data_IF_024803973994
#
_entry.id   IF_024803973994
#
_cell.length_a   1.000
_cell.length_b   1.000
_cell.length_c   1.000
_cell.angle_alpha   90.00
_cell.angle_beta   90.00
_cell.angle_gamma   90.00
#
_symmetry.space_group_name_H-M   'P 1'
#
loop_
_entity.id
_entity.type
_entity.pdbx_description
1 polymer ?
#
# COMPACT_ATOMS: atom_id res chain seq x y z
N UNK A 1 -12.97 4.61 -15.27
CA UNK A 1 -11.79 4.26 -15.26
C UNK A 1 -11.43 3.66 -14.28
N UNK A 2 -10.61 2.45 -14.47
CA UNK A 2 -10.63 1.48 -13.74
C UNK A 2 -9.27 1.66 -12.56
N UNK A 3 -8.20 2.32 -12.93
CA UNK A 3 -7.16 2.81 -12.28
C UNK A 3 -7.17 4.61 -12.35
N UNK A 4 -6.80 5.11 -11.44
CA UNK A 4 -6.85 6.40 -10.84
C UNK A 4 -5.70 6.72 -10.11
N UNK A 5 -3.98 7.38 -10.95
CA UNK A 5 -3.42 8.01 -10.73
C UNK A 5 -3.44 9.35 -9.89
N UNK A 6 -3.36 10.03 -9.21
CA UNK A 6 -3.23 11.50 -8.20
C UNK A 6 -1.70 11.39 -7.91
N UNK A 7 -1.45 12.98 -8.55
CA UNK A 7 -0.32 13.12 -9.02
C UNK A 7 -0.31 14.25 -7.88
N UNK A 8 1.09 14.37 -6.77
CA UNK A 8 1.18 15.11 -4.94
C UNK A 8 -0.16 15.82 -4.72
N UNK A 9 -0.70 14.52 -4.00
CA UNK A 9 -1.87 14.27 -3.16
C UNK A 9 -2.15 15.45 -2.05
N UNK A 10 -0.69 15.74 -1.40
CA UNK A 10 -0.51 16.91 -0.73
C UNK A 10 -0.62 18.11 -1.32
N UNK A 11 -0.88 18.03 -2.26
CA UNK A 11 -0.83 19.66 -3.12
C UNK A 11 -2.56 19.89 -3.49
N UNK A 12 -3.54 18.89 -3.21
CA UNK A 12 -4.43 19.11 -3.52
C UNK A 12 -5.33 19.84 -2.02
N UNK A 13 -6.13 20.96 -1.65
CA UNK A 13 -7.12 21.65 -0.84
C UNK A 13 -7.66 20.58 0.07
N UNK A 14 -7.91 20.28 1.35
CA UNK A 14 -8.01 19.09 2.66
C UNK A 14 -9.78 18.88 1.52
N UNK A 15 -10.55 19.47 1.89
CA UNK A 15 -11.92 19.44 0.75
C UNK A 15 -11.71 18.26 -0.51
N UNK A 16 -10.85 18.28 -1.47
CA UNK A 16 -10.58 17.87 -2.88
C UNK A 16 -10.36 16.41 -2.00
N UNK A 17 -9.31 16.38 -0.64
CA UNK A 17 -8.65 15.23 -0.27
C UNK A 17 -9.35 14.20 0.15
N UNK A 18 -10.57 15.16 1.09
CA UNK A 18 -11.89 13.92 1.81
C UNK A 18 -12.60 13.43 1.11
N UNK A 19 -12.88 14.31 0.15
CA UNK A 19 -14.21 14.14 -1.11
C UNK A 19 -13.52 12.43 -1.95
N UNK A 20 -12.24 12.68 -2.09
CA UNK A 20 -11.86 11.19 -2.64
C UNK A 20 -11.38 9.87 -1.84
N UNK A 21 -11.36 10.23 -0.22
CA UNK A 21 -11.25 9.33 0.23
C UNK A 21 -12.75 8.63 0.58
N UNK A 22 -13.56 9.42 0.45
CA UNK A 22 -14.68 8.65 0.88
C UNK A 22 -15.24 8.09 -0.84
N UNK A 23 -14.63 8.34 -1.69
CA UNK A 23 -14.71 7.29 -3.19
C UNK A 23 -14.22 6.22 -2.93
N UNK A 24 -12.37 6.41 -1.94
CA UNK A 24 -12.27 5.34 -1.99
C UNK A 24 -12.62 4.16 -1.16
N UNK A 25 -13.53 4.53 0.35
CA UNK A 25 -13.65 4.21 1.38
C UNK A 25 -15.74 3.18 0.75
N UNK A 26 -16.17 4.15 0.14
CA UNK A 26 -17.37 3.70 0.04
C UNK A 26 -17.69 3.13 -1.51
N UNK A 27 -16.88 2.97 -2.53
CA UNK A 27 -16.83 3.14 -3.65
C UNK A 27 -18.26 3.63 -4.80
N UNK A 28 -18.65 4.75 -4.46
CA UNK A 28 -19.80 5.64 -4.69
C UNK A 28 -19.70 7.03 -4.75
N UNK A 29 -20.24 7.69 -5.46
CA UNK A 29 -20.40 9.10 -5.48
C UNK A 29 -21.67 9.69 -5.31
N UNK A 30 -21.86 10.54 -4.24
CA UNK A 30 -23.31 11.13 -4.69
C UNK A 30 -23.10 12.85 -4.98
N UNK A 31 -23.56 12.74 -6.29
CA UNK A 31 -24.07 14.66 -7.07
C UNK A 31 -25.49 14.51 -6.75
N UNK A 32 -26.12 15.65 -6.49
CA UNK A 32 -27.69 16.35 -6.49
C UNK A 32 -28.36 15.40 -6.28
N UNK A 33 -27.89 14.63 -4.99
CA UNK A 33 -29.26 13.41 -4.88
C UNK A 33 -29.21 12.30 -5.54
N UNK A 34 -28.49 11.78 -6.32
CA UNK A 34 -27.83 10.75 -6.90
C UNK A 34 -26.74 10.30 -6.94
N UNK A 35 -26.66 9.00 -6.33
CA UNK A 35 -25.66 8.12 -6.27
C UNK A 35 -25.27 7.38 -7.44
N UNK A 36 -24.11 7.30 -7.72
CA UNK A 36 -23.05 6.47 -8.77
C UNK A 36 -22.29 5.54 -8.67
N UNK A 37 -22.25 4.28 -8.51
CA UNK A 37 -21.79 2.90 -7.73
C UNK A 37 -20.05 3.22 -8.82
N UNK A 38 -19.36 2.97 -8.61
CA UNK A 38 -18.07 2.55 -8.94
C UNK A 38 -18.33 0.99 -9.66
N UNK A 39 -17.49 0.99 -10.87
CA UNK A 39 -17.18 -0.31 -11.23
C UNK A 39 -15.90 -0.59 -10.62
N UNK A 40 -16.17 -2.35 -10.70
CA UNK A 40 -15.27 -3.30 -10.17
C UNK A 40 -14.13 -3.30 -11.73
N UNK A 41 -12.52 -3.53 -11.32
CA UNK A 41 -12.23 -3.20 -10.47
C UNK A 41 -11.96 -1.95 -10.42
N UNK A 42 -11.44 -0.98 -9.16
CA UNK A 42 -11.20 0.39 -8.90
C UNK A 42 -9.59 0.31 -8.28
N UNK A 43 -8.62 0.86 -8.66
CA UNK A 43 -7.39 1.22 -8.07
C UNK A 43 -7.16 2.68 -7.65
N UNK A 44 -6.97 2.72 -6.85
CA UNK A 44 -6.19 4.21 -6.25
C UNK A 44 -4.33 4.37 -6.43
N UNK A 45 -3.74 5.14 -7.04
CA UNK A 45 -2.60 5.12 -6.90
C UNK A 45 -2.11 6.71 -7.01
N UNK A 46 -1.61 7.23 -5.49
CA UNK A 46 -1.56 8.66 -5.17
C UNK A 46 -0.08 8.64 -4.73
N UNK A 47 0.32 9.59 -5.42
CA UNK A 47 1.85 10.11 -5.54
C UNK A 47 2.05 11.12 -4.04
N UNK A 48 3.25 10.79 -3.33
CA UNK A 48 3.81 12.59 -1.97
C UNK A 48 5.01 12.80 -2.82
N UNK A 49 5.21 13.94 -3.23
CA UNK A 49 6.14 14.92 -3.16
C UNK A 49 7.14 14.96 -1.47
N UNK A 50 8.04 14.56 -1.36
CA UNK A 50 8.37 14.16 -0.10
C UNK A 50 8.92 15.53 0.81
N UNK A 51 9.54 16.19 -0.62
CA UNK A 51 10.07 17.68 -0.06
C UNK A 51 8.67 18.52 -0.50
N UNK A 52 9.15 19.31 1.10
CA UNK A 52 8.10 20.67 1.35
C UNK A 52 8.54 21.51 0.70
N UNK A 53 7.50 22.45 -0.61
CA UNK A 53 7.69 23.66 -1.40
C UNK A 53 6.36 24.13 -0.20
N UNK A 54 6.39 25.24 -0.44
CA UNK A 54 4.89 26.19 -0.38
C UNK A 54 4.08 25.27 -0.89
N UNK A 55 2.66 25.77 0.09
CA UNK A 55 1.45 25.07 -0.50
C UNK A 55 1.50 23.47 -0.44
N UNK A 56 1.98 22.66 0.24
CA UNK A 56 1.58 21.20 0.66
C UNK A 56 0.73 21.61 2.16
N UNK A 57 0.01 20.85 1.88
CA UNK A 57 -0.92 20.05 3.42
C UNK A 57 -0.53 18.60 3.85
N UNK A 58 -0.18 18.36 4.92
CA UNK A 58 0.93 17.10 5.32
C UNK A 58 -0.96 16.17 5.28
N UNK A 59 -1.20 14.75 4.70
CA UNK A 59 -2.14 14.36 4.63
C UNK A 59 -2.40 13.57 6.97
N UNK A 60 -3.45 14.02 7.43
CA UNK A 60 -3.44 13.24 8.99
C UNK A 60 -3.21 11.72 8.62
N UNK A 61 -2.64 11.00 9.58
CA UNK A 61 -2.98 9.40 9.70
C UNK A 61 -3.97 9.00 9.65
N UNK A 62 -5.31 9.20 9.71
CA UNK A 62 -6.50 8.87 9.41
C UNK A 62 -7.07 8.75 8.10
N UNK A 63 -6.34 9.52 7.21
CA UNK A 63 -6.23 9.58 5.97
C UNK A 63 -5.26 8.46 4.77
N UNK A 64 -4.07 8.52 5.78
CA UNK A 64 -2.70 7.76 5.51
C UNK A 64 -3.25 6.26 5.61
N UNK A 65 -4.18 5.75 6.74
CA UNK A 65 -4.92 4.75 7.13
C UNK A 65 -5.50 3.81 5.92
N UNK A 66 -6.13 4.57 5.22
CA UNK A 66 -6.91 4.19 3.90
C UNK A 66 -6.02 3.76 3.07
N UNK A 67 -5.05 3.51 3.06
CA UNK A 67 -4.18 3.45 1.58
C UNK A 67 -3.38 2.02 2.23
N UNK A 68 -3.71 0.92 1.25
CA UNK A 68 -3.04 -0.53 1.90
C UNK A 68 -1.77 -0.46 1.95
N UNK A 69 -1.18 0.39 0.87
CA UNK A 69 0.98 0.33 1.28
C UNK A 69 1.08 1.68 0.85
N UNK A 70 1.99 2.12 1.61
CA UNK A 70 2.85 3.15 1.10
C UNK A 70 3.90 2.29 0.69
N UNK A 71 5.20 3.17 -0.35
CA UNK A 71 5.98 2.35 -1.01
C UNK A 71 6.81 4.09 -1.41
N UNK A 72 8.20 3.27 -0.75
CA UNK A 72 8.90 4.79 -0.88
C UNK A 72 9.65 4.18 -2.46
N UNK A 73 9.82 5.40 -3.32
CA UNK A 73 10.80 4.67 -4.52
C UNK A 73 11.91 5.70 -4.12
N UNK A 74 13.33 5.10 -4.88
CA UNK A 74 14.62 5.91 -4.26
C UNK A 74 14.93 6.08 -5.76
N UNK A 75 16.20 6.58 -6.54
CA UNK A 75 16.48 7.16 -7.40
C UNK A 75 16.96 6.24 -8.14
N UNK A 76 16.90 5.55 -9.34
CA UNK A 76 17.61 4.11 -10.13
C UNK A 76 18.98 4.46 -9.69
N UNK A 77 19.72 3.19 -9.49
CA UNK A 77 21.38 2.87 -9.85
C UNK A 77 21.53 3.76 -11.22
N UNK A 78 23.09 4.03 -11.16
CA UNK A 78 23.10 4.38 -12.77
C UNK A 78 23.45 3.17 -13.81
N UNK A 79 23.05 1.99 -13.44
CA UNK A 79 22.61 1.09 -14.64
C UNK A 79 21.70 1.31 -14.90
N UNK A 80 20.55 1.13 -13.94
CA UNK A 80 18.95 1.32 -14.13
C UNK A 80 18.50 2.33 -15.13
N UNK A 81 19.61 3.74 -14.77
CA UNK A 81 19.31 5.01 -15.19
C UNK A 81 19.79 4.78 -17.21
N UNK A 82 20.97 3.87 -17.14
CA UNK A 82 21.17 3.65 -18.79
C UNK A 82 20.55 3.10 -19.26
N UNK A 83 19.73 1.73 -18.41
CA UNK A 83 19.13 1.09 -19.13
C UNK A 83 17.35 1.84 -19.52
N UNK A 84 16.79 2.76 -18.69
CA UNK A 84 15.89 3.66 -18.83
C UNK A 84 16.37 4.41 -20.09
N UNK A 85 17.07 4.88 -20.26
CA UNK A 85 17.85 6.19 -21.26
C UNK A 85 17.86 5.16 -22.40
N UNK A 86 18.48 3.78 -22.48
CA UNK A 86 18.48 3.04 -23.69
C UNK A 86 17.24 2.62 -24.70
N UNK A 87 16.67 2.12 -23.52
CA UNK A 87 15.15 1.69 -23.92
C UNK A 87 14.44 3.05 -24.31
N UNK A 88 14.93 4.20 -23.91
CA UNK A 88 13.61 5.27 -24.42
C UNK A 88 14.18 5.54 -25.90
N UNK A 89 15.96 5.66 -26.03
CA UNK A 89 16.49 6.24 -27.14
C UNK A 89 15.75 5.52 -28.11
N UNK A 90 15.74 3.62 -28.03
CA UNK A 90 15.46 2.77 -28.73
C UNK A 90 13.82 3.10 -29.31
N UNK A 91 13.32 3.33 -28.70
CA UNK A 91 11.98 3.71 -29.31
C UNK A 91 11.68 4.48 -29.79
N UNK A 92 12.64 5.18 -30.50
CA UNK A 92 12.63 6.68 -31.78
C UNK A 92 11.12 7.26 -32.04
N UNK A 93 10.28 7.38 -31.06
CA UNK A 93 8.92 7.48 -31.26
C UNK A 93 7.72 6.96 -31.68
N UNK A 94 8.54 6.24 -31.70
CA UNK A 94 7.11 4.23 -31.84
C UNK A 94 6.47 4.75 -30.60
N UNK A 95 4.78 4.62 -31.11
CA UNK A 95 3.91 4.41 -30.32
C UNK A 95 3.98 3.71 -29.13
N UNK A 96 4.32 4.24 -27.87
CA UNK A 96 4.59 3.22 -26.88
C UNK A 96 3.30 2.36 -26.46
N UNK A 97 2.27 2.83 -26.91
CA UNK A 97 1.02 2.10 -27.08
C UNK A 97 1.17 0.62 -28.01
N UNK A 98 1.50 0.66 -28.81
CA UNK A 98 1.47 0.08 -29.77
C UNK A 98 1.18 -1.61 -30.01
N UNK A 99 2.40 -1.58 -29.12
CA UNK A 99 2.43 -3.05 -28.92
C UNK A 99 2.03 -3.69 -27.68
N UNK A 100 1.27 -3.06 -27.05
CA UNK A 100 1.02 -3.46 -25.57
C UNK A 100 -0.34 -4.46 -26.21
N UNK A 101 -0.34 -5.59 -25.58
CA UNK A 101 -1.69 -6.60 -26.09
C UNK A 101 -2.20 -6.74 -24.53
N UNK A 102 -3.81 -6.98 -24.61
CA UNK A 102 -4.53 -7.29 -23.24
C UNK A 102 -4.55 -8.76 -23.49
N UNK A 103 -3.85 -8.67 -22.08
CA UNK A 103 -4.15 -10.42 -21.63
C UNK A 103 -5.24 -10.73 -20.45
N UNK A 104 -5.71 -9.84 -20.29
CA UNK A 104 -6.36 -9.74 -19.01
C UNK A 104 -8.01 -8.72 -19.27
N UNK A 105 -9.07 -9.63 -18.92
CA UNK A 105 -10.23 -8.25 -18.89
C UNK A 105 -10.92 -8.01 -17.73
N UNK A 106 -11.39 -7.14 -17.73
CA UNK A 106 -12.38 -6.68 -16.02
C UNK A 106 -12.55 -7.72 -15.31
N UNK A 107 -13.24 -8.38 -16.19
CA UNK A 107 -14.19 -9.49 -15.40
C UNK A 107 -13.68 -10.95 -14.74
N UNK A 108 -12.37 -11.64 -15.85
CA UNK A 108 -11.43 -12.12 -14.70
C UNK A 108 -10.72 -11.37 -13.60
N UNK A 109 -10.52 -10.44 -13.78
CA UNK A 109 -9.56 -9.67 -12.78
C UNK A 109 -10.68 -9.77 -11.28
N UNK A 110 -11.91 -9.74 -11.78
CA UNK A 110 -12.55 -9.96 -10.28
C UNK A 110 -13.23 -11.98 -10.20
N UNK A 111 -13.01 -12.34 -10.94
CA UNK A 111 -12.77 -13.76 -10.75
C UNK A 111 -11.39 -14.21 -10.27
N UNK A 112 -10.54 -13.53 -10.43
CA UNK A 112 -8.98 -13.26 -9.43
C UNK A 112 -8.93 -13.06 -8.63
N UNK A 113 -9.53 -11.72 -8.02
CA UNK A 113 -9.93 -11.16 -7.00
C UNK A 113 -10.85 -11.92 -5.86
N UNK A 114 -11.66 -12.81 -6.51
CA UNK A 114 -12.43 -13.99 -5.32
C UNK A 114 -11.27 -14.94 -5.37
N UNK A 115 -10.89 -15.42 -6.32
CA UNK A 115 -10.02 -16.65 -5.86
C UNK A 115 -8.72 -16.46 -4.83
N UNK A 116 -8.12 -15.16 -4.74
CA UNK A 116 -7.52 -14.59 -3.62
C UNK A 116 -7.77 -14.60 -2.52
N UNK A 117 -9.43 -14.79 -2.65
CA UNK A 117 -9.64 -14.53 -1.16
C UNK A 117 -10.03 -15.70 -0.65
N UNK A 118 -10.13 -16.60 -1.23
CA UNK A 118 -10.10 -18.25 -0.65
C UNK A 118 -8.87 -18.83 -0.28
N UNK A 119 -8.08 -18.26 -0.73
CA UNK A 119 -6.60 -18.63 -0.27
C UNK A 119 -6.62 -18.95 1.41
N UNK A 120 -5.89 -19.96 1.69
CA UNK A 120 -6.09 -20.57 2.99
C UNK A 120 -5.04 -19.71 4.16
N UNK A 121 -5.42 -19.32 5.25
CA UNK A 121 -5.11 -19.02 6.49
C UNK A 121 -5.24 -19.62 7.50
N UNK A 122 -3.77 -20.22 8.28
CA UNK A 122 -4.07 -21.06 9.17
C UNK A 122 -4.89 -19.76 10.48
N UNK A 123 -4.83 -20.88 11.92
CA UNK A 123 -5.32 -20.38 12.73
C UNK A 123 -4.00 -19.08 13.80
N UNK A 124 -2.72 -19.69 13.80
CA UNK A 124 -1.34 -19.50 14.10
C UNK A 124 -0.78 -18.63 13.24
N UNK A 125 -1.27 -18.13 12.35
CA UNK A 125 -1.03 -17.38 11.27
C UNK A 125 -1.75 -15.68 11.55
N UNK A 126 -3.49 -15.81 11.69
CA UNK A 126 -3.61 -14.77 12.35
C UNK A 126 -3.89 -14.45 13.32
N UNK A 127 -3.04 -15.06 14.54
CA UNK A 127 -3.03 -14.67 15.59
C UNK A 127 -1.55 -14.34 15.38
N UNK A 128 -0.60 -14.57 14.65
CA UNK A 128 0.76 -13.77 14.38
C UNK A 128 0.45 -12.49 13.63
N UNK A 129 -0.18 -12.33 12.70
CA UNK A 129 -0.69 -10.85 12.10
C UNK A 129 -1.02 -9.98 13.44
N UNK A 130 -1.95 -10.55 14.15
CA UNK A 130 -2.37 -9.52 15.63
C UNK A 130 -1.84 -9.37 16.46
N UNK A 131 -0.19 -10.30 16.86
CA UNK A 131 0.55 -10.43 17.81
C UNK A 131 2.17 -9.04 17.04
N UNK A 132 2.12 -9.16 15.79
CA UNK A 132 2.87 -7.84 15.01
C UNK A 132 2.35 -6.70 15.36
N UNK A 133 1.04 -6.52 15.40
CA UNK A 133 -0.25 -5.22 15.04
C UNK A 133 -0.20 -4.79 16.38
N UNK A 134 -0.24 -5.65 17.75
CA UNK A 134 -0.40 -5.53 18.91
C UNK A 134 1.06 -4.79 19.42
N UNK A 135 2.07 -5.76 19.51
CA UNK A 135 3.14 -5.10 19.21
C UNK A 135 4.12 -3.70 18.65
N UNK A 136 3.39 -3.31 17.83
CA UNK A 136 3.29 -1.78 17.28
C UNK A 136 2.56 -0.92 18.48
N UNK A 137 1.41 -1.62 19.16
CA UNK A 137 1.18 0.03 20.15
C UNK A 137 1.68 -0.22 21.27
N UNK A 138 2.11 -1.52 21.92
CA UNK A 138 3.14 -1.26 23.01
C UNK A 138 4.70 -1.13 23.02
N UNK A 139 5.03 -0.93 21.94
CA UNK A 139 6.27 -0.75 21.46
C UNK A 139 6.77 1.34 22.01
N UNK A 140 7.21 1.18 23.13
CA UNK A 140 8.13 2.39 22.91
C UNK A 140 8.55 3.43 22.23
N UNK A 141 8.96 2.86 21.07
CA UNK A 141 9.39 3.79 20.12
C UNK A 141 8.69 4.42 19.48
N UNK A 142 7.50 4.04 19.21
CA UNK A 142 6.48 4.38 18.75
C UNK A 142 5.89 5.38 19.37
N UNK A 143 5.04 6.73 18.71
CA UNK A 143 3.95 7.57 19.75
C UNK A 143 3.00 6.82 19.39
N UNK A 144 2.35 6.41 17.96
CA UNK A 144 1.53 5.82 17.64
C UNK A 144 1.52 4.44 16.93
N UNK A 145 0.80 3.24 17.47
CA UNK A 145 0.72 2.14 16.86
C UNK A 145 -0.38 1.98 15.74
N UNK A 146 -0.42 0.97 15.20
CA UNK A 146 -1.15 0.32 14.05
C UNK A 146 -2.21 0.40 14.22
N UNK A 147 -3.56 0.94 13.34
CA UNK A 147 -5.40 0.24 13.51
C UNK A 147 -5.33 -0.84 13.36
N UNK A 148 -6.75 -1.55 13.63
CA UNK A 148 -7.11 -3.13 13.36
C UNK A 148 -6.86 -3.03 12.13
N UNK A 149 -7.25 -1.80 10.76
CA UNK A 149 -7.07 -2.06 10.19
C UNK A 149 -5.79 -2.76 8.75
N UNK A 150 -4.95 -2.06 10.11
CA UNK A 150 -3.56 -2.99 9.74
C UNK A 150 -3.46 -4.58 9.87
N UNK A 151 -4.20 -5.15 10.52
CA UNK A 151 -3.75 -6.28 10.50
C UNK A 151 -5.11 -6.82 9.52
N UNK A 152 -5.87 -6.05 9.36
CA UNK A 152 -6.71 -7.11 7.72
C UNK A 152 -6.20 -6.42 6.48
N UNK A 153 -5.38 -5.65 6.31
CA UNK A 153 -4.35 -5.29 4.96
C UNK A 153 -3.30 -6.32 5.13
N UNK A 154 -2.59 -6.61 6.57
CA UNK A 154 -1.33 -7.29 6.34
C UNK A 154 -2.36 -8.79 5.70
N UNK A 155 -3.44 -9.02 6.21
CA UNK A 155 -3.93 -10.38 5.69
C UNK A 155 -4.33 -10.09 3.99
N UNK A 156 -4.62 -9.49 3.69
CA UNK A 156 -5.16 -9.50 2.49
C UNK A 156 -3.95 -9.46 1.38
N UNK A 157 -3.07 -8.52 2.03
CA UNK A 157 -1.48 -8.65 1.09
C UNK A 157 -1.41 -9.85 1.22
N UNK A 158 -0.76 -10.72 2.50
CA UNK A 158 -0.06 -11.71 2.29
C UNK A 158 -0.72 -13.11 1.12
N UNK A 159 -1.94 -12.94 1.21
CA UNK A 159 -3.51 -13.73 0.45
C UNK A 159 -2.61 -13.39 -1.22
N UNK A 160 -2.66 -11.92 -1.48
CA UNK A 160 -2.19 -11.68 -2.48
C UNK A 160 -0.69 -12.27 -2.82
N UNK A 161 0.33 -11.87 -2.31
CA UNK A 161 1.90 -12.88 -2.51
C UNK A 161 1.58 -13.91 -2.51
N UNK A 162 1.40 -15.19 -1.72
CA UNK A 162 0.52 -15.92 -2.19
C UNK A 162 0.14 -16.64 -3.29
N UNK A 163 -0.56 -16.28 -3.98
CA UNK A 163 -1.23 -15.57 -4.99
C UNK A 163 -0.20 -15.70 -6.20
N UNK A 164 0.52 -14.94 -6.22
CA UNK A 164 1.17 -14.21 -7.05
C UNK A 164 2.78 -15.49 -7.41
N UNK A 165 2.84 -16.08 -6.07
CA UNK A 165 3.75 -17.39 -6.07
C UNK A 165 3.47 -18.40 -6.46
N UNK A 166 1.91 -18.73 -6.69
CA UNK A 166 1.49 -20.11 -7.22
C UNK A 166 0.98 -20.74 -6.01
N UNK A 167 0.80 -20.25 -4.95
CA UNK A 167 0.52 -20.74 -3.54
C UNK A 167 -1.04 -20.53 -3.17
N UNK A 168 -1.85 -21.68 -2.70
CA UNK A 168 -3.16 -21.68 -1.79
C UNK A 168 -3.18 -21.51 -0.60
N UNK A 169 -2.00 -21.26 0.19
CA UNK A 169 -2.01 -21.13 1.29
C UNK A 169 -0.95 -19.70 1.37
N UNK A 170 -0.70 -19.07 2.79
CA UNK A 170 -0.39 -18.39 3.45
C UNK A 170 1.07 -18.82 4.14
N UNK A 171 1.96 -17.85 4.19
CA UNK A 171 2.98 -18.48 5.20
C UNK A 171 3.93 -17.22 5.73
N UNK A 172 4.44 -17.50 6.82
CA UNK A 172 5.05 -16.12 7.25
C UNK A 172 5.87 -15.46 6.41
N UNK A 173 6.35 -15.81 5.75
CA UNK A 173 7.18 -15.00 5.23
C UNK A 173 6.33 -13.67 3.95
N UNK A 174 5.34 -14.53 3.88
CA UNK A 174 4.13 -13.47 3.03
C UNK A 174 3.49 -12.56 4.35
N UNK A 175 3.44 -12.61 5.49
CA UNK A 175 2.97 -11.94 6.22
C UNK A 175 4.26 -10.59 6.56
N UNK A 176 5.43 -11.29 6.81
CA UNK A 176 6.64 -10.41 6.84
C UNK A 176 6.81 -9.28 6.08
N UNK A 177 7.10 -9.85 4.87
CA UNK A 177 6.87 -8.81 3.39
C UNK A 177 5.63 -7.64 3.25
N UNK A 178 4.11 -7.94 3.84
CA UNK A 178 3.01 -7.45 3.60
C UNK A 178 3.15 -6.42 4.81
N UNK A 179 3.73 -6.61 5.89
CA UNK A 179 3.87 -5.92 7.37
C UNK A 179 4.74 -4.35 6.77
N UNK A 180 5.72 -4.87 6.19
CA UNK A 180 6.55 -3.18 6.31
C UNK A 180 5.55 -2.32 5.17
N UNK A 181 5.42 -2.28 3.77
CA UNK A 181 4.77 -1.64 2.94
C UNK A 181 3.19 -1.42 3.78
N UNK A 182 2.85 -1.84 4.11
CA UNK A 182 1.50 -1.95 4.88
C UNK A 182 1.54 -0.82 6.78
N UNK A 183 2.23 -1.36 7.03
CA UNK A 183 2.54 -0.62 8.76
C UNK A 183 4.16 1.12 8.79
N UNK A 184 4.43 0.79 7.68
CA UNK A 184 5.14 2.39 7.51
C UNK A 184 4.54 3.52 7.77
N UNK A 185 3.08 3.69 7.24
CA UNK A 185 2.44 4.96 6.86
C UNK A 185 1.44 4.84 7.98
N UNK A 186 1.60 3.54 9.14
CA UNK A 186 0.44 3.43 10.24
C UNK A 186 0.77 3.50 11.50
N UNK A 187 2.13 3.71 11.43
CA UNK A 187 2.80 3.94 12.73
C UNK A 187 3.61 5.33 12.86
N UNK A 188 3.97 5.85 13.93
CA UNK A 188 4.78 6.79 14.14
C UNK A 188 5.93 6.98 15.41
N UNK A 189 6.77 7.24 15.11
CA UNK A 189 8.13 6.81 15.82
C UNK A 189 8.28 7.99 17.17
N UNK A 190 8.69 7.96 17.83
CA UNK A 190 8.74 9.37 18.64
C UNK A 190 10.13 9.99 18.31
N UNK A 191 9.44 11.23 18.62
CA UNK A 191 10.62 12.43 18.96
C UNK A 191 11.56 12.33 18.96
N UNK A 192 12.13 11.33 19.77
CA UNK A 192 13.42 10.93 20.66
C UNK A 192 14.28 10.01 19.62
N UNK A 193 13.19 9.16 19.18
CA UNK A 193 13.88 8.25 18.32
C UNK A 193 14.07 8.48 16.58
N UNK A 194 13.45 9.75 16.22
CA UNK A 194 13.71 10.40 15.20
C UNK A 194 14.67 11.02 15.20
N UNK A 195 14.69 11.93 16.44
CA UNK A 195 16.41 12.55 16.14
C UNK A 195 17.76 11.95 16.36
N UNK A 196 17.30 10.67 16.44
CA UNK A 196 18.59 9.50 16.24
C UNK A 196 18.52 8.85 15.34
N UNK A 197 17.95 9.48 14.19
CA UNK A 197 17.58 8.43 12.62
C UNK A 197 16.66 7.53 12.47
N UNK A 198 16.51 7.19 13.54
CA UNK A 198 15.71 5.66 13.85
C UNK A 198 14.37 5.93 12.48
N UNK A 199 14.06 4.89 11.81
CA UNK A 199 12.93 5.14 10.90
C UNK A 199 12.10 4.36 11.40
N UNK A 200 10.86 4.15 10.84
CA UNK A 200 9.95 3.14 10.82
C UNK A 200 10.06 2.23 10.39
N UNK A 201 10.24 1.95 9.02
CA UNK A 201 10.88 0.85 8.81
C UNK A 201 11.22 -0.01 9.77
N UNK A 202 12.53 0.29 10.15
CA UNK A 202 13.45 -0.28 10.98
C UNK A 202 13.19 -1.04 12.72
N UNK A 203 12.17 0.07 12.95
CA UNK A 203 11.05 -0.86 14.37
C UNK A 203 10.59 -1.91 13.97
N UNK A 204 9.72 -1.45 12.51
CA UNK A 204 8.85 -2.73 11.94
C UNK A 204 9.88 -3.85 12.38
N UNK A 205 11.19 -3.67 11.23
CA UNK A 205 11.55 -4.73 10.90
C UNK A 205 12.28 -5.62 12.94
N UNK A 206 12.57 -4.92 13.32
CA UNK A 206 12.51 -5.50 14.81
C UNK A 206 11.43 -5.81 15.94
N UNK A 207 10.60 -5.53 15.74
CA UNK A 207 9.22 -6.08 15.50
C UNK A 207 9.18 -7.66 15.09
N UNK A 208 9.15 -7.39 13.77
CA UNK A 208 9.08 -8.56 12.92
C UNK A 208 10.14 -9.74 13.29
N UNK A 209 10.87 -9.78 13.70
CA UNK A 209 12.24 -10.43 14.19
C UNK A 209 11.80 -10.94 16.19
N UNK A 210 11.63 -10.27 16.37
CA UNK A 210 11.37 -10.21 17.94
C UNK A 210 9.71 -11.17 18.19
N UNK A 211 9.08 -11.27 17.40
CA UNK A 211 7.30 -12.10 17.47
C UNK A 211 7.95 -13.14 17.02
N UNK A 212 7.76 -14.29 17.84
CA UNK A 212 7.80 -15.18 17.81
C UNK A 212 7.10 -16.21 16.24
N UNK A 213 8.13 -17.02 15.53
CA UNK A 213 6.98 -17.19 14.29
C UNK A 213 6.25 -18.58 15.08
N UNK A 214 4.97 -19.03 14.30
CA UNK A 214 4.46 -20.10 14.56
C UNK A 214 4.94 -20.95 13.86
N UNK A 215 4.78 -22.43 14.92
CA UNK A 215 5.17 -23.59 14.00
C UNK A 215 3.79 -24.26 13.61
#
# INVERSE_FOLDING_TARGET
>A
SNLILIDEINRAPAKTQAALFEVMEERQITIDGTTYVLDTPFLVIATQNPIEQEGTYRLPEAQLDRFLFKISIDYPTMNEEILIIQREHLLQNQGKLDNIKTLLSSEEIKQYQALVKQIIVEQNLLEYIAKIVINTRENAFLYLGASPRASIAILNAAKGFAAIRGRDFVTPEDIKEAAIPVLQHRVIVTPEREMEGITSIEIIKQILESVEIPR
#
